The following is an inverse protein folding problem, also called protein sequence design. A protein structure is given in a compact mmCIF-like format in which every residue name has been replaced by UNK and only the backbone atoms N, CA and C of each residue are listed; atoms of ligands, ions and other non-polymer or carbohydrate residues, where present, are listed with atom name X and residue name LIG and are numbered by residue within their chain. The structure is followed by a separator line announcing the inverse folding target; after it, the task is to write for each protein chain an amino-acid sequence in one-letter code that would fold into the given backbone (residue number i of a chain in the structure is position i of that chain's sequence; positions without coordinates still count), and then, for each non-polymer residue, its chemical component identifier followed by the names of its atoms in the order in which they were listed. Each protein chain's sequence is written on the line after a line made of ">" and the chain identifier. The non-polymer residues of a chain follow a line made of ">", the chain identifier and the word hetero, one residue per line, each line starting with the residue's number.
data_IF_978764427240
#
_entry.id   IF_978764427240
#
_cell.length_a   1.000
_cell.length_b   1.000
_cell.length_c   1.000
_cell.angle_alpha   90.00
_cell.angle_beta   90.00
_cell.angle_gamma   90.00
#
_symmetry.space_group_name_H-M   'P 1'
#
loop_
_entity.id
_entity.type
_entity.pdbx_description
1 polymer ?
#
# COMPACT_ATOMS: atom_id res chain seq x y z
N UNK A 1 1.43 -20.35 3.63
CA UNK A 1 2.02 -18.98 3.25
C UNK A 1 1.95 -18.35 4.33
N UNK A 2 3.43 -17.66 4.82
CA UNK A 2 2.88 -16.45 5.70
C UNK A 2 3.05 -15.23 5.17
N UNK A 3 2.38 -14.13 5.84
CA UNK A 3 2.28 -12.60 5.17
C UNK A 3 3.25 -12.35 3.84
N UNK A 4 4.23 -12.49 4.27
CA UNK A 4 5.18 -12.31 2.94
C UNK A 4 5.23 -12.42 1.51
N UNK A 5 5.36 -14.01 1.91
CA UNK A 5 4.95 -14.94 0.80
C UNK A 5 3.25 -14.85 -0.02
N UNK A 6 2.33 -14.07 1.29
CA UNK A 6 1.50 -14.02 0.42
C UNK A 6 1.65 -12.52 -0.42
N UNK A 7 2.17 -11.50 0.23
CA UNK A 7 2.25 -10.03 -0.85
C UNK A 7 2.61 -10.58 -2.03
N UNK A 8 4.05 -11.78 -2.33
CA UNK A 8 4.81 -11.31 -3.62
C UNK A 8 3.71 -12.76 -4.30
N UNK A 9 3.27 -13.35 -3.99
CA UNK A 9 2.52 -13.95 -4.44
C UNK A 9 1.25 -13.44 -5.24
N UNK A 10 0.55 -12.42 -4.75
CA UNK A 10 -0.39 -11.60 -4.80
C UNK A 10 -0.06 -10.56 -5.90
N UNK A 11 0.97 -10.10 -5.61
CA UNK A 11 1.66 -8.95 -6.83
C UNK A 11 2.19 -9.36 -8.20
N UNK A 12 2.61 -10.90 -7.99
CA UNK A 12 2.86 -11.43 -9.14
C UNK A 12 2.27 -11.78 -10.07
N UNK A 13 0.72 -11.79 -10.13
CA UNK A 13 -0.11 -12.38 -10.93
C UNK A 13 -1.17 -11.22 -11.73
N UNK A 14 -1.29 -11.64 -12.84
CA UNK A 14 -1.52 -10.80 -13.81
C UNK A 14 -3.27 -10.63 -13.29
N UNK A 15 -3.69 -9.20 -13.68
CA UNK A 15 -4.73 -8.67 -13.36
C UNK A 15 -5.75 -7.67 -14.26
N UNK A 16 -6.79 -8.20 -14.57
CA UNK A 16 -7.80 -8.07 -15.75
C UNK A 16 -8.51 -6.50 -15.35
N UNK A 17 -8.89 -5.33 -15.43
CA UNK A 17 -9.54 -4.42 -15.26
C UNK A 17 -11.07 -4.57 -15.42
N UNK A 18 -11.59 -4.55 -14.39
CA UNK A 18 -13.05 -4.81 -15.01
C UNK A 18 -13.71 -3.61 -15.88
N UNK A 19 -14.43 -3.71 -16.80
CA UNK A 19 -14.95 -2.25 -17.37
C UNK A 19 -16.55 -2.37 -17.37
N UNK A 20 -17.30 -3.28 -17.16
CA UNK A 20 -18.43 -3.70 -16.87
C UNK A 20 -19.00 -3.07 -15.65
N UNK A 21 -18.23 -2.15 -14.37
CA UNK A 21 -18.68 -2.47 -13.54
C UNK A 21 -18.11 -1.26 -13.17
N UNK A 22 -17.96 0.57 -13.56
CA UNK A 22 -17.48 1.24 -13.54
C UNK A 22 -17.78 1.75 -12.05
N UNK A 23 -18.83 1.60 -11.11
CA UNK A 23 -19.42 2.66 -10.37
C UNK A 23 -18.30 2.01 -9.19
N UNK A 24 -17.64 0.75 -9.59
CA UNK A 24 -16.51 0.28 -8.74
C UNK A 24 -15.56 0.04 -9.20
N UNK A 25 -14.35 0.96 -9.20
CA UNK A 25 -13.76 0.43 -10.17
C UNK A 25 -12.39 -0.64 -8.96
N UNK A 26 -12.40 -1.93 -10.43
CA UNK A 26 -12.01 -3.08 -9.66
C UNK A 26 -10.98 -3.96 -10.63
N UNK A 27 -10.24 -5.06 -9.95
CA UNK A 27 -9.65 -5.60 -11.36
C UNK A 27 -9.69 -6.99 -10.98
N UNK A 28 -9.89 -8.06 -11.83
CA UNK A 28 -9.84 -9.47 -11.39
C UNK A 28 -9.25 -10.33 -12.13
N UNK A 29 -9.05 -11.88 -11.73
CA UNK A 29 -8.01 -12.30 -12.04
C UNK A 29 -9.16 -14.03 -11.97
N UNK A 30 -8.95 -14.61 -13.06
CA UNK A 30 -10.10 -16.25 -13.25
C UNK A 30 -9.01 -17.17 -12.73
N UNK A 31 -10.27 -18.28 -12.49
CA UNK A 31 -9.15 -19.79 -12.23
C UNK A 31 -8.58 -20.31 -13.78
N UNK A 32 -8.88 -19.65 -14.87
CA UNK A 32 -8.53 -20.35 -16.12
C UNK A 32 -6.70 -19.72 -16.78
N UNK A 33 -6.77 -18.38 -15.90
CA UNK A 33 -5.82 -17.68 -16.20
C UNK A 33 -4.46 -18.43 -15.97
N UNK A 34 -4.63 -19.71 -15.06
CA UNK A 34 -3.51 -20.44 -14.72
C UNK A 34 -3.33 -21.54 -14.87
N UNK A 35 -2.21 -22.44 -15.26
CA UNK A 35 -1.82 -23.70 -15.94
C UNK A 35 -2.32 -24.69 -14.92
N UNK A 36 -1.93 -24.48 -13.29
CA UNK A 36 -2.66 -25.42 -12.82
C UNK A 36 -3.71 -24.95 -11.90
N UNK A 37 -5.10 -25.09 -10.65
CA UNK A 37 -5.51 -24.72 -10.39
C UNK A 37 -5.65 -24.37 -9.00
N UNK A 38 -3.78 -25.30 -8.30
CA UNK A 38 -3.19 -24.68 -7.54
C UNK A 38 -3.20 -23.70 -6.54
N UNK A 39 -2.74 -22.47 -7.95
CA UNK A 39 -2.59 -21.26 -7.16
C UNK A 39 -3.36 -20.37 -7.33
N UNK A 40 -4.43 -20.54 -7.70
CA UNK A 40 -5.85 -19.96 -7.74
C UNK A 40 -6.48 -20.81 -6.42
N UNK A 41 -6.46 -21.93 -6.37
CA UNK A 41 -7.02 -22.35 -4.83
C UNK A 41 -6.07 -21.90 -3.66
N UNK A 42 -5.06 -21.74 -3.82
CA UNK A 42 -4.28 -21.57 -2.91
C UNK A 42 -4.51 -19.91 -2.80
N UNK A 43 -4.65 -19.13 -2.94
CA UNK A 43 -5.58 -17.70 -2.70
C UNK A 43 -6.57 -17.83 -2.62
N UNK A 44 -7.45 -18.56 -2.96
CA UNK A 44 -8.99 -18.61 -2.09
C UNK A 44 -9.25 -19.34 -1.24
N UNK A 45 -8.24 -19.76 -0.81
CA UNK A 45 -8.14 -20.72 0.79
C UNK A 45 -7.28 -19.39 1.51
N UNK A 46 -6.29 -18.79 1.08
CA UNK A 46 -5.61 -17.81 1.71
C UNK A 46 -6.43 -16.52 2.13
N UNK A 47 -7.45 -16.25 1.46
CA UNK A 47 -8.67 -14.86 1.41
C UNK A 47 -9.40 -15.38 2.23
N UNK A 48 -9.94 -16.56 2.54
CA UNK A 48 -10.99 -17.24 3.28
C UNK A 48 -10.23 -17.30 4.96
N UNK A 49 -9.12 -18.11 5.06
CA UNK A 49 -8.84 -17.87 6.22
C UNK A 49 -8.21 -16.74 7.03
N UNK A 50 -7.66 -15.61 6.11
CA UNK A 50 -7.10 -14.38 6.94
C UNK A 50 -7.51 -13.56 6.44
N UNK A 51 -8.93 -12.80 5.61
CA UNK A 51 -9.17 -12.34 5.54
C UNK A 51 -10.74 -11.73 6.34
N UNK A 52 -10.94 -10.66 6.59
CA UNK A 52 -11.93 -10.41 7.81
C UNK A 52 -13.18 -10.26 6.91
N UNK A 53 -13.65 -10.54 8.00
CA UNK A 53 -15.60 -10.20 7.30
C UNK A 53 -16.02 -9.06 7.09
N UNK A 54 -16.28 -8.12 6.39
CA UNK A 54 -17.12 -7.13 5.80
C UNK A 54 -18.27 -7.10 5.05
N UNK A 55 -19.47 -6.29 5.32
CA UNK A 55 -20.63 -5.93 4.80
C UNK A 55 -20.42 -5.35 3.57
N UNK A 56 -20.72 -5.63 2.59
CA UNK A 56 -21.05 -5.18 0.97
C UNK A 56 -22.67 -5.42 0.92
N UNK A 57 -23.41 -4.15 1.28
CA UNK A 57 -24.65 -4.38 0.77
C UNK A 57 -25.17 -5.42 1.70
N UNK A 58 -25.96 -5.99 1.20
CA UNK A 58 -26.74 -7.61 2.26
C UNK A 58 -25.40 -8.71 2.01
N UNK A 59 -24.61 -8.44 1.79
CA UNK A 59 -23.42 -9.60 1.39
C UNK A 59 -22.78 -9.73 2.56
N UNK A 60 -22.39 -10.64 2.71
CA UNK A 60 -20.49 -10.53 4.17
C UNK A 60 -19.84 -11.31 2.97
N UNK A 61 -18.56 -10.98 2.83
CA UNK A 61 -17.82 -11.21 1.66
C UNK A 61 -16.30 -11.62 2.93
N UNK A 62 -15.61 -12.24 2.62
CA UNK A 62 -14.17 -12.02 3.22
C UNK A 62 -12.90 -11.44 2.68
N UNK A 63 -12.73 -10.54 2.88
CA UNK A 63 -11.41 -9.23 3.04
C UNK A 63 -10.07 -9.65 3.03
N UNK A 64 -9.37 -9.79 2.28
CA UNK A 64 -8.08 -9.63 2.61
C UNK A 64 -7.33 -8.86 2.58
N UNK A 65 -6.64 -8.00 3.31
CA UNK A 65 -6.36 -6.48 2.79
C UNK A 65 -4.60 -6.99 2.96
N UNK A 66 -4.07 -6.16 1.60
CA UNK A 66 -2.94 -6.61 1.49
C UNK A 66 -2.07 -5.98 0.31
N UNK A 67 -1.05 -5.05 0.44
CA UNK A 67 0.05 -4.02 -0.12
C UNK A 67 -1.13 -3.05 -0.92
N UNK A 68 -2.11 -2.36 -0.53
CA UNK A 68 -2.84 -1.51 -0.26
C UNK A 68 -4.29 -1.61 -1.56
N UNK A 69 -3.91 -3.02 -1.50
CA UNK A 69 -5.30 -3.86 -2.05
C UNK A 69 -6.01 -4.49 -1.79
N UNK A 70 -7.68 -4.51 -1.37
CA UNK A 70 -8.36 -5.54 -1.20
C UNK A 70 -9.04 -6.21 -1.87
N UNK A 71 -8.89 -8.05 -1.62
CA UNK A 71 -8.67 -8.63 -2.26
C UNK A 71 -10.41 -9.62 -1.62
N UNK A 72 -11.20 -10.72 -2.89
CA UNK A 72 -12.42 -10.73 -2.29
C UNK A 72 -12.67 -11.68 -3.66
N UNK A 73 -13.14 -13.03 -2.75
CA UNK A 73 -14.22 -13.94 -3.90
C UNK A 73 -15.69 -13.48 -3.73
N UNK A 74 -16.45 -13.91 -4.58
CA UNK A 74 -17.68 -14.07 -4.94
C UNK A 74 -18.38 -15.37 -4.37
N UNK A 75 -17.79 -16.57 -4.76
CA UNK A 75 -18.25 -17.66 -3.85
C UNK A 75 -17.98 -17.85 -2.64
N UNK A 76 -18.66 -19.17 -2.30
CA UNK A 76 -18.59 -19.51 -1.02
C UNK A 76 -17.60 -20.61 -0.41
N UNK A 77 -16.76 -21.43 -1.68
CA UNK A 77 -16.81 -22.51 -1.43
C UNK A 77 -14.95 -22.56 -2.69
N UNK A 78 -14.08 -23.10 -2.12
CA UNK A 78 -12.86 -22.65 -3.00
C UNK A 78 -13.71 -23.69 -4.83
N UNK A 79 -13.73 -24.61 -4.71
CA UNK A 79 -13.64 -25.44 -6.05
C UNK A 79 -15.08 -24.33 -6.79
N UNK A 80 -16.12 -23.57 -6.40
CA UNK A 80 -17.10 -22.85 -6.73
C UNK A 80 -16.56 -21.70 -7.24
N UNK A 81 -15.32 -20.97 -6.70
CA UNK A 81 -14.29 -19.67 -6.65
C UNK A 81 -13.93 -20.03 -8.50
N UNK A 82 -14.53 -19.11 -9.11
CA UNK A 82 -13.99 -18.94 -10.39
C UNK A 82 -13.33 -17.54 -10.95
N UNK A 83 -13.41 -16.54 -9.60
CA UNK A 83 -12.74 -15.07 -10.15
C UNK A 83 -12.19 -15.06 -8.80
N UNK A 84 -11.37 -14.23 -8.55
CA UNK A 84 -10.77 -13.34 -7.34
C UNK A 84 -10.54 -11.83 -7.57
N UNK A 85 -11.55 -10.93 -7.03
CA UNK A 85 -11.27 -9.52 -7.22
C UNK A 85 -10.38 -8.61 -6.65
N UNK A 86 -9.71 -7.31 -6.91
CA UNK A 86 -8.87 -6.41 -6.35
C UNK A 86 -8.97 -5.14 -6.12
N UNK A 87 -9.44 -4.50 -5.27
CA UNK A 87 -9.75 -2.95 -5.49
C UNK A 87 -8.34 -2.43 -4.70
N UNK A 88 -8.21 -0.82 -4.70
CA UNK A 88 -7.86 -0.16 -3.85
C UNK A 88 -8.93 0.04 -2.88
N UNK A 89 -8.85 -0.04 -1.41
CA UNK A 89 -9.56 0.41 -0.78
C UNK A 89 -9.97 1.93 -0.68
N UNK A 90 -11.18 2.38 -0.32
CA UNK A 90 -11.71 3.78 0.22
C UNK A 90 -11.51 3.82 1.73
N UNK A 91 -10.34 4.35 2.08
CA UNK A 91 -9.83 5.18 2.98
C UNK A 91 -9.30 6.74 3.59
N UNK A 92 -10.66 7.42 3.59
CA UNK A 92 -10.11 8.87 3.78
C UNK A 92 -9.38 9.19 5.35
N UNK A 93 -8.65 9.50 4.48
CA UNK A 93 -7.60 10.17 6.06
C UNK A 93 -7.90 11.62 6.37
N UNK A 94 -7.27 12.10 7.86
CA UNK A 94 -7.29 13.41 7.86
C UNK A 94 -6.85 14.33 6.99
N UNK A 95 -5.65 13.26 6.50
CA UNK A 95 -4.19 14.32 6.21
C UNK A 95 -4.72 14.15 4.39
N UNK A 96 -5.97 13.51 4.00
CA UNK A 96 -6.06 13.40 2.91
C UNK A 96 -6.96 15.15 2.61
N UNK A 97 -7.24 15.91 3.48
CA UNK A 97 -8.13 17.05 3.44
C UNK A 97 -6.76 18.27 2.87
N UNK A 98 -5.55 18.07 4.12
CA UNK A 98 -4.54 19.14 4.18
C UNK A 98 -3.23 18.91 3.30
N UNK A 99 -3.68 17.97 2.31
CA UNK A 99 -2.00 17.61 1.88
C UNK A 99 -1.09 18.28 0.34
N UNK A 100 -2.51 19.23 0.04
CA UNK A 100 -1.95 20.15 -0.92
C UNK A 100 -1.58 21.48 0.08
N UNK A 101 -1.25 21.68 1.30
CA UNK A 101 -1.11 22.51 2.09
C UNK A 101 0.05 21.91 2.93
N UNK A 102 0.19 20.35 2.85
CA UNK A 102 0.95 20.05 4.34
C UNK A 102 2.31 20.71 4.40
N UNK A 103 3.14 20.82 3.32
CA UNK A 103 4.46 21.43 3.01
C UNK A 103 4.51 22.77 3.46
N UNK A 104 3.49 23.58 3.15
CA UNK A 104 3.58 25.18 3.72
C UNK A 104 3.46 25.44 5.31
N UNK A 105 2.24 24.20 6.10
CA UNK A 105 2.51 24.21 7.60
C UNK A 105 3.66 24.42 8.29
N UNK A 106 4.40 23.23 7.50
CA UNK A 106 6.14 22.91 8.35
C UNK A 106 7.02 23.67 7.51
N UNK A 107 6.68 24.80 6.49
CA UNK A 107 7.79 25.57 5.61
C UNK A 107 8.76 26.23 6.96
N UNK A 108 8.10 26.41 8.26
CA UNK A 108 8.61 27.55 9.23
C UNK A 108 10.17 27.01 9.39
N UNK A 109 11.29 28.15 9.93
CA UNK A 109 12.50 27.88 9.85
C UNK A 109 12.16 26.63 11.36
N UNK A 110 11.71 26.18 12.64
CA UNK A 110 12.00 25.59 13.20
C UNK A 110 12.35 24.27 12.83
N UNK A 111 11.22 23.85 11.58
CA UNK A 111 10.96 22.39 11.07
C UNK A 111 11.77 22.13 10.52
N UNK A 112 12.33 23.11 9.41
CA UNK A 112 13.62 23.11 8.13
C UNK A 112 14.80 22.89 9.38
N UNK A 113 15.07 23.31 10.72
CA UNK A 113 16.19 23.48 11.65
C UNK A 113 15.97 21.52 12.05
N UNK A 114 15.33 21.47 12.03
CA UNK A 114 14.75 19.85 12.86
C UNK A 114 14.97 18.85 11.69
N UNK A 115 14.39 19.57 10.31
CA UNK A 115 14.73 18.43 9.75
C UNK A 115 16.20 17.90 8.73
N UNK A 116 17.31 19.35 8.82
CA UNK A 116 18.25 19.42 8.77
C UNK A 116 19.54 18.57 9.52
N UNK A 117 19.08 18.66 10.80
CA UNK A 117 19.78 17.73 11.83
C UNK A 117 19.39 16.69 12.00
N UNK A 118 17.90 16.21 11.69
CA UNK A 118 17.82 14.92 11.63
C UNK A 118 18.37 14.29 10.64
N UNK A 119 18.37 14.47 9.21
CA UNK A 119 18.87 14.08 8.02
C UNK A 119 20.09 13.99 8.23
N UNK A 120 20.92 14.34 8.74
CA UNK A 120 22.33 15.11 9.19
C UNK A 120 22.96 13.57 10.26
N UNK A 121 21.85 13.05 10.92
CA UNK A 121 22.19 12.47 12.04
C UNK A 121 21.64 10.58 11.56
N UNK A 122 20.65 10.65 10.70
CA UNK A 122 20.11 9.10 10.43
C UNK A 122 20.81 8.63 9.22
N UNK A 123 20.99 9.45 8.52
CA UNK A 123 22.23 8.81 6.69
C UNK A 123 21.72 8.15 6.44
N UNK A 124 20.33 7.72 6.12
CA UNK A 124 19.51 6.24 5.27
C UNK A 124 20.24 6.28 4.24
N UNK A 125 20.64 4.79 3.70
CA UNK A 125 21.43 4.22 2.79
C UNK A 125 21.09 3.08 2.43
N UNK A 126 21.23 2.82 1.40
CA UNK A 126 21.09 1.38 0.72
C UNK A 126 19.59 1.31 0.05
N UNK A 127 19.13 0.49 0.22
CA UNK A 127 16.89 0.34 -0.22
C UNK A 127 16.31 0.77 1.00
N UNK A 128 15.69 1.47 0.64
CA UNK A 128 14.91 2.54 1.67
C UNK A 128 13.46 2.32 1.79
N UNK A 129 12.98 1.87 3.19
CA UNK A 129 11.44 1.72 3.20
C UNK A 129 10.89 2.97 4.21
N UNK A 130 10.03 3.91 3.70
CA UNK A 130 9.85 5.38 4.24
C UNK A 130 8.54 5.15 4.36
N UNK A 131 8.49 4.53 5.78
CA UNK A 131 6.58 4.38 6.76
C UNK A 131 5.80 6.09 7.27
N UNK A 132 4.70 6.13 6.46
CA UNK A 132 4.59 7.46 6.60
C UNK A 132 5.24 8.19 5.48
N UNK A 133 5.38 8.01 4.83
CA UNK A 133 6.95 9.15 3.38
C UNK A 133 5.73 10.25 3.24
N UNK A 134 4.21 10.52 3.62
CA UNK A 134 3.55 11.85 3.57
C UNK A 134 3.96 12.54 1.65
N UNK A 135 4.08 13.71 1.56
CA UNK A 135 4.24 14.48 0.81
C UNK A 135 5.55 14.11 -0.03
N UNK A 136 6.67 13.18 0.31
CA UNK A 136 7.61 12.83 -0.33
C UNK A 136 9.34 13.75 0.67
N UNK A 137 9.09 14.35 1.73
CA UNK A 137 10.21 15.12 2.39
C UNK A 137 11.65 14.34 2.05
N UNK A 138 11.93 12.93 2.76
CA UNK A 138 12.78 12.19 3.24
C UNK A 138 13.85 12.12 1.19
N UNK A 139 13.38 11.89 0.28
CA UNK A 139 13.92 11.72 -1.13
C UNK A 139 14.33 12.89 -1.55
N UNK A 140 13.96 14.54 -0.95
CA UNK A 140 14.71 15.86 -0.97
C UNK A 140 15.65 15.35 -0.04
N UNK A 141 16.00 15.14 0.72
CA UNK A 141 17.59 14.81 1.77
C UNK A 141 18.33 13.33 1.51
N UNK A 142 17.39 12.61 1.02
CA UNK A 142 18.47 11.41 0.44
C UNK A 142 19.03 11.94 -0.38
N UNK A 143 20.75 12.45 -0.57
CA UNK A 143 21.36 12.26 -1.74
C UNK A 143 21.12 10.69 -2.60
N UNK A 144 21.08 10.90 -3.92
CA UNK A 144 21.77 9.97 -4.72
C UNK A 144 20.29 8.54 -5.15
N UNK A 145 19.59 9.02 -4.40
CA UNK A 145 18.39 7.66 -3.95
C UNK A 145 17.94 7.66 -5.32
N UNK A 146 17.71 6.41 -6.33
CA UNK A 146 17.10 5.51 -6.90
C UNK A 146 15.84 5.30 -6.10
N UNK A 147 14.84 5.78 -7.37
CA UNK A 147 13.44 4.98 -7.19
C UNK A 147 13.71 3.97 -6.95
N UNK A 148 14.32 3.08 -7.53
CA UNK A 148 14.49 1.85 -7.53
C UNK A 148 14.83 0.91 -6.57
N UNK A 149 15.62 1.93 -5.46
CA UNK A 149 15.92 1.48 -3.76
C UNK A 149 14.99 2.37 -2.97
N UNK A 150 13.91 3.00 -3.11
CA UNK A 150 13.13 3.35 -2.29
C UNK A 150 12.19 2.69 -2.49
N UNK A 151 11.45 2.74 -1.41
CA UNK A 151 9.82 2.43 -1.36
C UNK A 151 9.16 3.16 -0.32
N UNK A 152 7.59 3.79 -0.84
CA UNK A 152 7.22 4.40 0.03
C UNK A 152 5.73 4.44 0.43
N UNK A 153 5.32 4.15 1.78
CA UNK A 153 3.84 3.75 2.10
C UNK A 153 3.00 5.05 2.70
N UNK A 154 1.99 5.29 2.48
CA UNK A 154 1.20 6.03 3.27
C UNK A 154 -0.38 5.68 3.56
N UNK A 155 -1.18 5.93 4.61
CA UNK A 155 -2.73 5.57 4.07
C UNK A 155 -3.33 6.59 3.55
N UNK A 156 -2.59 8.13 3.22
CA UNK A 156 -3.22 8.64 2.60
C UNK A 156 -3.12 8.97 1.16
N UNK A 157 -4.71 8.89 -0.10
CA UNK A 157 -4.14 8.91 -0.86
C UNK A 157 -3.56 10.28 -1.82
N UNK A 158 -4.26 11.76 -0.77
CA UNK A 158 -3.82 12.94 -1.74
C UNK A 158 -2.41 13.15 -1.11
N UNK A 159 -2.02 12.15 0.21
CA UNK A 159 -0.41 13.23 0.58
C UNK A 159 0.61 12.08 -0.86
N UNK A 160 0.02 10.79 -1.17
CA UNK A 160 1.25 10.09 -2.26
C UNK A 160 0.54 10.87 -3.36
N UNK A 161 -0.36 11.53 -3.18
CA UNK A 161 -0.55 11.96 -4.99
C UNK A 161 0.56 13.73 -5.28
N UNK A 162 0.62 14.04 -4.09
CA UNK A 162 1.02 14.85 -4.15
C UNK A 162 2.72 14.72 -3.89
N UNK A 163 2.84 14.16 -3.63
CA UNK A 163 4.31 13.58 -3.60
C UNK A 163 4.56 13.14 -5.33
N UNK A 164 3.59 12.15 -5.55
CA UNK A 164 3.97 11.92 -7.44
C UNK A 164 3.58 13.32 -7.94
N UNK A 165 3.15 14.31 -7.68
CA UNK A 165 3.32 15.40 -8.46
C UNK A 165 4.32 15.94 -8.11
N UNK A 166 5.14 16.33 -7.03
CA UNK A 166 6.51 16.85 -6.86
C UNK A 166 7.51 15.92 -7.21
N UNK A 167 7.41 14.69 -7.20
CA UNK A 167 8.79 13.30 -7.60
C UNK A 167 8.16 12.77 -8.38
N UNK A 168 7.77 12.62 -9.53
CA UNK A 168 6.90 11.58 -10.46
C UNK A 168 8.11 10.78 -10.80
N UNK A 169 9.63 10.63 -10.76
CA UNK A 169 10.34 9.35 -11.12
C UNK A 169 9.87 8.48 -9.75
N UNK A 170 9.81 8.86 -9.12
CA UNK A 170 9.11 7.96 -7.20
C UNK A 170 7.73 7.13 -7.56
N UNK A 171 6.86 7.90 -8.38
CA UNK A 171 5.36 7.35 -8.34
C UNK A 171 5.15 5.87 -8.06
N UNK A 172 5.76 4.99 -9.22
CA UNK A 172 5.71 3.70 -9.28
C UNK A 172 6.21 2.72 -7.89
N UNK A 173 6.98 3.60 -7.26
CA UNK A 173 7.54 2.77 -5.48
C UNK A 173 6.44 3.15 -4.90
N UNK A 174 5.47 4.01 -4.74
CA UNK A 174 4.66 4.48 -3.49
C UNK A 174 3.78 3.52 -3.62
N UNK A 175 3.14 3.50 -2.37
CA UNK A 175 2.25 2.21 -2.25
C UNK A 175 0.79 2.86 -0.81
N UNK A 176 -0.52 2.67 -1.18
CA UNK A 176 -0.89 3.82 -0.06
C UNK A 176 -2.03 2.52 0.31
N UNK A 177 -1.72 2.36 1.57
CA UNK A 177 -1.65 1.09 2.30
C UNK A 177 -1.87 2.10 4.07
N UNK A 178 -2.58 1.21 4.92
CA UNK A 178 -2.27 1.17 5.98
C UNK A 178 -1.12 0.52 6.45
N UNK A 179 -0.17 0.85 7.67
CA UNK A 179 0.93 1.18 8.20
C UNK A 179 1.16 -0.66 8.65
N UNK A 180 -0.18 -1.24 8.49
CA UNK A 180 -0.17 -3.22 9.20
C UNK A 180 -0.57 -3.92 7.61
N UNK A 181 -0.76 -2.77 6.52
CA UNK A 181 -0.80 -3.97 5.50
C UNK A 181 -0.07 -4.04 4.54
N UNK A 182 0.90 -3.82 5.08
CA UNK A 182 2.31 -3.89 3.42
C UNK A 182 3.75 -4.78 3.92
N UNK A 183 3.60 -5.47 3.63
CA UNK A 183 4.41 -6.37 3.77
C UNK A 183 6.09 -5.98 2.50
N UNK A 184 6.84 -6.05 3.01
CA UNK A 184 7.97 -6.38 2.47
C UNK A 184 9.45 -6.75 3.09
N UNK A 185 10.39 -6.89 2.01
CA UNK A 185 11.47 -7.14 2.56
C UNK A 185 12.77 -6.81 2.08
N UNK A 186 13.99 -6.40 2.52
CA UNK A 186 15.16 -6.42 1.81
C UNK A 186 15.55 -5.22 1.72
N UNK A 187 14.70 -3.93 2.76
CA UNK A 187 15.31 -2.90 3.23
C UNK A 187 16.98 -2.77 4.00
N UNK A 188 18.17 -2.17 3.75
CA UNK A 188 18.87 -1.75 4.79
C UNK A 188 18.66 -0.68 5.39
N UNK A 189 17.60 0.03 5.08
CA UNK A 189 17.42 0.80 6.40
C UNK A 189 15.73 1.34 6.36
N UNK A 190 15.09 1.16 7.03
CA UNK A 190 13.51 1.64 7.44
C UNK A 190 13.25 2.88 8.40
N UNK A 191 12.78 4.11 7.33
CA UNK A 191 12.36 5.11 8.72
C UNK A 191 10.77 5.75 8.48
N UNK A 192 10.91 6.15 9.85
CA UNK A 192 9.47 6.29 10.13
C UNK A 192 9.50 7.57 10.94
N UNK A 193 9.43 8.71 10.79
CA UNK A 193 9.64 9.29 11.37
C UNK A 193 8.21 10.36 11.60
N UNK A 194 8.68 11.51 12.36
CA UNK A 194 7.48 12.44 12.83
C UNK A 194 6.20 11.95 13.80
N UNK A 195 6.09 10.73 14.11
CA UNK A 195 5.61 10.36 15.33
C UNK A 195 4.42 8.99 14.15
N UNK A 196 4.95 8.38 13.18
CA UNK A 196 4.08 7.79 12.17
C UNK A 196 3.64 6.83 13.33
N UNK A 197 4.40 5.84 14.11
CA UNK A 197 3.90 5.14 15.06
C UNK A 197 2.78 5.08 16.04
N UNK A 198 2.15 6.30 16.03
CA UNK A 198 1.05 7.35 16.81
C UNK A 198 -0.22 7.09 16.36
N UNK A 199 -0.13 6.49 14.91
CA UNK A 199 -1.54 6.66 14.14
C UNK A 199 -1.17 5.03 13.76
N UNK A 200 -0.75 3.89 14.47
CA UNK A 200 -1.13 2.64 14.30
C UNK A 200 -2.11 2.34 15.45
N UNK A 201 -2.97 1.45 14.80
CA UNK A 201 -4.48 1.48 15.42
C UNK A 201 -4.66 0.44 16.30
N UNK A 202 -3.67 -1.06 16.31
CA UNK A 202 -3.35 -1.80 17.21
C UNK A 202 -2.11 -1.94 17.89
N UNK A 203 -1.95 -0.94 18.23
CA UNK A 203 -1.34 -1.72 19.82
C UNK A 203 -1.68 -1.66 21.12
#
# INVERSE_FOLDING_TARGET
>A
MNLYEATEFFESLSWTFAKTMAGIPHSYTTRNDYETQEEFERMVTYIRQHGRQEKWRNYNHHYLYLSGYKYWTMSDTVDRTLVINRARPERPTAYDEIATTYDNLFWKKPFQDENRALFRYIKPRGRILDIGCGTGLAVEWIKNLSPSDYMGIDPSKDMLQTFAWKHPQFAPSLRCCAFDECWSRGFDTIIALYGVGSYISNV
#
